data_IF_014681349657
#
_entry.id   IF_014681349657
#
_cell.length_a   1.000
_cell.length_b   1.000
_cell.length_c   1.000
_cell.angle_alpha   90.00
_cell.angle_beta   90.00
_cell.angle_gamma   90.00
#
_symmetry.space_group_name_H-M   'P 1'
#
loop_
_entity.id
_entity.type
_entity.pdbx_description
1 polymer ?
#
# COMPACT_ATOMS: atom_id res chain seq x y z
N UNK A 1 6.94 6.93 8.70
CA UNK A 1 5.73 7.66 9.37
C UNK A 1 4.54 7.49 8.16
N UNK A 2 4.78 8.59 6.91
CA UNK A 2 4.08 8.97 6.16
C UNK A 2 3.51 7.41 5.28
N UNK A 3 3.47 6.54 4.96
CA UNK A 3 3.28 5.37 4.55
C UNK A 3 2.14 4.52 5.64
N UNK A 4 2.75 4.65 6.87
CA UNK A 4 1.80 3.98 8.26
C UNK A 4 0.56 4.98 7.65
N UNK A 5 0.64 6.12 7.73
CA UNK A 5 -0.47 7.00 8.04
C UNK A 5 -1.43 6.77 6.66
N UNK A 6 -1.03 6.96 5.49
CA UNK A 6 -1.61 6.19 4.19
C UNK A 6 -1.96 5.25 4.44
N UNK A 7 -1.57 4.33 4.47
CA UNK A 7 -2.29 2.77 4.97
C UNK A 7 -3.26 2.66 5.91
N UNK A 8 -3.43 3.48 6.70
CA UNK A 8 -4.73 3.62 7.81
C UNK A 8 -6.00 4.04 7.01
N UNK A 9 -5.58 5.16 6.10
CA UNK A 9 -6.42 5.60 5.49
C UNK A 9 -6.95 5.01 4.36
N UNK A 10 -5.84 4.56 3.10
CA UNK A 10 -6.82 3.62 1.77
C UNK A 10 -6.77 2.00 2.11
N UNK A 11 -6.70 1.57 3.28
CA UNK A 11 -6.42 0.58 3.59
C UNK A 11 -5.07 -0.33 3.63
N UNK A 12 -4.76 -1.21 4.68
CA UNK A 12 -3.24 -1.27 4.67
C UNK A 12 -3.09 -2.73 3.51
N UNK A 13 -3.62 -2.86 3.19
CA UNK A 13 -3.26 -4.60 2.36
C UNK A 13 -3.19 -3.63 1.15
N UNK A 14 -3.65 -2.44 0.64
CA UNK A 14 -3.69 -1.85 -0.80
C UNK A 14 -2.14 -1.18 -1.10
N UNK A 15 -1.23 -0.74 0.17
CA UNK A 15 -0.05 -0.30 -0.36
C UNK A 15 1.45 -1.79 -0.17
N UNK A 16 1.93 -2.24 -0.77
CA UNK A 16 2.71 -2.82 -0.73
C UNK A 16 3.85 -2.41 -0.24
N UNK A 17 4.99 -2.65 0.34
CA UNK A 17 6.80 -2.51 0.24
C UNK A 17 7.12 -3.80 -0.76
N UNK A 18 8.03 -2.83 -1.31
CA UNK A 18 8.71 -3.45 -1.96
C UNK A 18 10.34 -3.21 -1.62
N UNK A 19 11.00 -3.89 -0.72
CA UNK A 19 12.46 -4.31 -0.34
C UNK A 19 13.62 -3.86 -1.19
N UNK A 20 14.23 -2.41 -0.95
CA UNK A 20 15.30 -2.08 -1.69
C UNK A 20 14.88 -1.40 -3.04
N UNK A 21 13.67 -1.39 -3.03
CA UNK A 21 12.94 -0.29 -4.22
C UNK A 21 11.79 1.05 -3.62
N UNK A 22 11.00 0.46 -3.21
CA UNK A 22 9.79 1.45 -2.35
C UNK A 22 8.07 1.07 -2.40
N UNK A 23 6.93 1.77 -2.75
CA UNK A 23 5.90 1.14 -2.28
C UNK A 23 4.86 0.68 -4.15
N UNK A 24 3.97 -0.04 -3.63
CA UNK A 24 3.24 -0.50 -5.03
C UNK A 24 2.00 -0.21 -4.62
N UNK A 25 1.05 0.67 -5.10
CA UNK A 25 -0.56 0.20 -4.95
C UNK A 25 -0.81 -1.33 -5.63
N UNK A 26 -1.69 -2.13 -4.54
CA UNK A 26 -2.37 -3.44 -5.21
C UNK A 26 -3.94 -2.86 -5.97
N UNK A 27 -3.65 -3.29 -7.26
CA UNK A 27 -5.00 -3.06 -7.84
C UNK A 27 -6.38 -4.31 -6.89
N UNK A 28 -6.91 -3.78 -6.44
CA UNK A 28 -8.71 -4.86 -6.43
C UNK A 28 -9.14 -5.05 -7.45
N UNK A 29 -8.67 -6.01 -8.19
CA UNK A 29 -9.55 -6.81 -8.92
C UNK A 29 -11.05 -6.93 -8.48
N UNK A 30 -12.17 -6.23 -8.28
CA UNK A 30 -13.41 -5.94 -8.17
C UNK A 30 -14.08 -7.34 -9.09
N UNK A 31 -13.90 -8.49 -8.53
CA UNK A 31 -14.71 -9.60 -9.00
C UNK A 31 -16.11 -9.66 -8.54
#
# INVERSE_FOLDING_TARGET
MHIHNLRDKVGKSRIRTVRGFGYMLVATEES
#
